data_IF_491588053463
#
_entry.id   IF_491588053463
#
_cell.length_a   1.000
_cell.length_b   1.000
_cell.length_c   1.000
_cell.angle_alpha   90.00
_cell.angle_beta   90.00
_cell.angle_gamma   90.00
#
_symmetry.space_group_name_H-M   'P 1'
#
loop_
_entity.id
_entity.type
_entity.pdbx_description
1 polymer ?
#
# COMPACT_ATOMS: atom_id res chain seq x y z
N UNK A 1 23.02 -24.85 8.29
CA UNK A 1 22.74 -24.87 6.37
C UNK A 1 21.27 -24.72 7.04
N UNK A 2 20.83 -23.49 6.95
CA UNK A 2 19.57 -22.95 6.78
C UNK A 2 18.90 -23.04 5.32
N UNK A 3 18.16 -23.97 5.16
CA UNK A 3 17.50 -24.43 4.00
C UNK A 3 16.52 -23.19 3.66
N UNK A 4 16.37 -22.43 2.72
CA UNK A 4 15.71 -21.18 2.53
C UNK A 4 14.64 -22.20 1.56
N UNK A 5 13.47 -22.13 2.55
CA UNK A 5 12.35 -22.64 1.61
C UNK A 5 12.01 -21.90 0.87
N UNK A 6 11.79 -22.25 -0.60
CA UNK A 6 11.50 -21.51 -1.78
C UNK A 6 9.97 -21.11 -1.63
N UNK A 7 9.27 -19.93 -2.32
CA UNK A 7 8.49 -19.92 -2.60
C UNK A 7 6.88 -20.91 -3.26
N UNK A 8 7.24 -22.10 -3.79
CA UNK A 8 6.79 -22.87 -4.32
C UNK A 8 6.76 -24.32 -2.92
N UNK A 9 6.98 -24.31 -2.07
CA UNK A 9 6.54 -24.55 -0.50
C UNK A 9 5.41 -24.29 0.15
N UNK A 10 5.21 -23.04 -0.15
CA UNK A 10 4.28 -22.44 0.59
C UNK A 10 2.98 -22.50 0.25
N UNK A 11 2.71 -22.79 -1.73
CA UNK A 11 1.95 -22.87 -2.52
C UNK A 11 0.58 -24.16 -1.77
N UNK A 12 1.61 -25.12 -1.46
CA UNK A 12 1.21 -26.57 -1.18
C UNK A 12 0.39 -26.44 0.68
N UNK A 13 0.90 -25.33 1.80
CA UNK A 13 0.26 -25.34 2.42
C UNK A 13 -1.62 -25.36 2.56
N UNK A 14 -2.30 -26.00 2.85
CA UNK A 14 -3.59 -25.84 2.87
C UNK A 14 -3.93 -25.01 4.04
N UNK A 15 -4.10 -23.70 3.54
CA UNK A 15 -4.34 -22.25 5.18
C UNK A 15 -5.64 -23.14 6.09
N UNK A 16 -5.96 -24.14 5.77
CA UNK A 16 -7.24 -24.43 6.70
C UNK A 16 -7.07 -25.57 7.67
N UNK A 17 -5.38 -26.25 7.22
CA UNK A 17 -4.93 -27.27 8.33
C UNK A 17 -4.43 -26.73 9.22
N UNK A 18 -4.26 -27.06 10.75
CA UNK A 18 -3.23 -26.94 11.95
C UNK A 18 -1.66 -27.20 11.81
N UNK A 19 -1.49 -27.14 10.42
CA UNK A 19 0.17 -27.84 10.31
C UNK A 19 0.88 -26.63 9.86
N UNK A 20 0.57 -25.26 9.39
CA UNK A 20 0.91 -24.01 9.72
C UNK A 20 1.35 -24.11 11.16
N UNK A 21 2.72 -23.66 11.36
CA UNK A 21 2.92 -23.77 12.40
C UNK A 21 2.86 -22.15 13.10
N UNK A 22 2.23 -21.71 14.38
CA UNK A 22 2.28 -20.62 14.65
C UNK A 22 3.25 -19.69 14.38
N UNK A 23 4.36 -19.78 14.11
CA UNK A 23 5.78 -19.55 14.35
C UNK A 23 5.68 -18.83 12.08
N UNK A 24 5.32 -19.27 11.77
CA UNK A 24 5.14 -18.88 10.30
C UNK A 24 3.84 -17.99 9.88
N UNK A 25 2.70 -17.86 10.66
CA UNK A 25 1.60 -17.15 10.78
C UNK A 25 2.48 -15.77 11.19
N UNK A 26 3.05 -15.84 12.34
CA UNK A 26 3.96 -14.51 13.18
C UNK A 26 4.76 -14.24 12.13
N UNK A 27 5.71 -14.58 11.41
CA UNK A 27 6.77 -14.06 10.43
C UNK A 27 5.44 -13.48 8.98
N UNK A 28 4.20 -14.13 8.82
CA UNK A 28 3.82 -13.24 7.83
C UNK A 28 2.91 -12.20 8.37
N UNK A 29 2.33 -11.66 9.56
CA UNK A 29 1.68 -10.64 9.99
C UNK A 29 3.15 -9.91 9.87
N UNK A 30 4.19 -10.27 10.49
CA UNK A 30 5.68 -9.22 10.70
C UNK A 30 5.52 -8.57 8.90
N UNK A 31 5.86 -9.41 7.65
CA UNK A 31 5.61 -9.31 6.73
C UNK A 31 4.89 -8.56 6.04
N UNK A 32 3.07 -8.91 6.09
CA UNK A 32 1.99 -7.80 5.91
C UNK A 32 2.27 -6.73 6.39
N UNK A 33 2.74 -6.34 7.40
CA UNK A 33 2.74 -4.65 8.31
C UNK A 33 4.07 -4.16 7.77
N UNK A 34 5.31 -4.43 7.45
CA UNK A 34 5.87 -4.29 6.49
C UNK A 34 5.85 -3.59 5.16
N UNK A 35 5.17 -4.46 4.57
CA UNK A 35 4.39 -3.95 3.48
C UNK A 35 3.67 -3.02 3.15
N UNK A 36 2.74 -2.99 4.42
CA UNK A 36 1.07 -2.14 4.58
C UNK A 36 2.22 -0.75 4.98
N UNK A 37 3.73 -0.68 6.44
CA UNK A 37 4.18 0.72 6.29
C UNK A 37 4.91 1.45 4.92
N UNK A 38 5.60 0.65 4.76
CA UNK A 38 6.35 0.74 2.91
C UNK A 38 5.21 1.37 2.36
N UNK A 39 3.80 0.93 1.83
CA UNK A 39 3.11 0.97 0.87
C UNK A 39 2.70 2.47 1.17
N UNK A 40 2.15 2.96 2.91
CA UNK A 40 1.72 3.80 3.33
C UNK A 40 2.86 5.20 3.36
N UNK A 41 4.22 5.01 3.09
CA UNK A 41 5.11 6.02 3.74
C UNK A 41 5.21 5.80 4.90
N UNK A 42 4.80 5.54 5.79
CA UNK A 42 5.08 5.12 7.53
C UNK A 42 6.00 5.85 7.83
N UNK A 43 7.56 5.85 7.23
CA UNK A 43 8.97 6.05 7.64
C UNK A 43 9.32 7.01 7.00
N UNK A 44 8.58 7.73 6.11
CA UNK A 44 9.05 8.46 5.10
C UNK A 44 9.46 9.85 5.93
N UNK A 45 11.17 10.02 5.49
CA UNK A 45 11.69 11.43 5.94
C UNK A 45 11.25 12.67 5.57
N UNK A 46 10.39 13.34 5.91
CA UNK A 46 9.92 15.53 5.49
C UNK A 46 10.94 15.64 4.82
N UNK A 47 10.50 16.32 4.07
CA UNK A 47 11.60 17.24 3.04
C UNK A 47 11.64 18.36 3.79
N UNK A 48 13.01 18.43 3.61
CA UNK A 48 13.30 19.97 4.32
C UNK A 48 13.58 21.33 3.45
N UNK A 49 13.10 21.00 2.33
CA UNK A 49 13.16 22.38 1.04
C UNK A 49 12.46 21.75 0.06
N UNK A 50 11.96 22.41 -1.03
CA UNK A 50 11.19 22.16 -1.69
C UNK A 50 12.14 21.70 -3.28
N UNK A 51 12.03 20.51 -3.58
CA UNK A 51 12.66 19.77 -4.35
C UNK A 51 12.17 20.19 -6.12
N UNK A 52 13.28 20.40 -6.96
CA UNK A 52 12.94 21.07 -8.10
C UNK A 52 13.64 20.32 -9.18
N UNK A 53 12.69 19.14 -9.82
CA UNK A 53 14.14 18.85 -11.12
C UNK A 53 14.17 19.90 -12.35
N UNK A 54 14.96 19.81 -13.04
CA UNK A 54 15.71 20.17 -14.02
C UNK A 54 15.21 19.11 -14.89
N UNK A 55 14.59 18.22 -15.31
CA UNK A 55 14.12 17.45 -16.41
C UNK A 55 12.73 17.18 -16.14
N UNK A 56 12.20 16.96 -17.68
CA UNK A 56 10.89 16.74 -17.55
C UNK A 56 9.75 15.25 -16.58
N UNK A 57 11.11 14.75 -16.45
CA UNK A 57 10.11 13.63 -15.47
C UNK A 57 9.21 13.93 -13.87
N UNK A 58 9.38 15.16 -13.92
CA UNK A 58 8.19 15.91 -12.50
C UNK A 58 7.06 15.57 -13.34
N UNK A 59 6.97 16.08 -14.44
CA UNK A 59 5.63 16.39 -15.58
C UNK A 59 5.47 15.54 -15.71
N UNK A 60 6.07 14.17 -16.30
CA UNK A 60 6.00 13.40 -17.70
C UNK A 60 5.37 12.08 -16.61
N UNK A 61 6.04 11.90 -14.97
CA UNK A 61 5.59 10.72 -14.10
C UNK A 61 4.03 10.49 -13.66
N UNK A 62 3.48 11.96 -13.04
CA UNK A 62 2.21 11.97 -12.77
C UNK A 62 1.33 11.17 -13.58
N UNK A 63 1.56 11.75 -15.00
CA UNK A 63 0.64 11.22 -16.52
C UNK A 63 0.51 9.76 -16.54
N UNK A 64 1.65 9.40 -16.21
CA UNK A 64 1.37 8.07 -16.58
C UNK A 64 0.48 6.67 -15.67
N UNK A 65 0.22 7.60 -14.83
CA UNK A 65 -0.52 6.64 -13.67
C UNK A 65 -2.41 6.92 -14.21
N UNK A 66 -3.22 5.92 -13.31
CA UNK A 66 -4.68 5.95 -13.60
C UNK A 66 -5.06 7.24 -12.75
N UNK A 67 -5.94 8.07 -13.14
CA UNK A 67 -6.66 9.23 -12.90
C UNK A 67 -8.33 8.56 -12.35
N UNK A 68 -8.32 9.17 -11.29
CA UNK A 68 -10.17 9.43 -10.64
C UNK A 68 -10.84 10.45 -11.86
N UNK A 69 -12.08 10.63 -11.48
CA UNK A 69 -12.70 11.63 -11.82
C UNK A 69 -12.85 13.12 -11.53
N UNK A 70 -11.69 13.21 -10.40
CA UNK A 70 -11.19 14.38 -10.25
C UNK A 70 -10.04 14.96 -10.63
N UNK A 71 -9.45 13.95 -11.26
CA UNK A 71 -7.98 14.28 -12.08
C UNK A 71 -6.58 13.96 -11.11
N UNK A 72 -6.76 12.98 -10.29
CA UNK A 72 -6.27 12.95 -8.74
C UNK A 72 -5.63 11.43 -9.42
N UNK A 73 -4.02 11.66 -8.96
CA UNK A 73 -3.28 9.88 -9.23
C UNK A 73 -2.70 9.64 -7.87
N UNK A 74 -2.19 8.38 -7.92
CA UNK A 74 -1.51 8.14 -6.61
C UNK A 74 0.38 8.67 -7.03
N UNK A 75 0.24 8.90 -8.54
CA UNK A 75 1.59 9.46 -8.70
C UNK A 75 1.97 11.02 -8.87
N UNK A 76 0.53 11.68 -8.08
CA UNK A 76 0.73 13.24 -8.06
C UNK A 76 1.87 13.44 -7.23
N UNK A 77 2.86 14.21 -7.02
CA UNK A 77 3.79 14.53 -6.22
C UNK A 77 3.52 16.03 -5.34
N UNK A 78 3.82 16.14 -4.27
CA UNK A 78 3.85 17.25 -3.99
C UNK A 78 5.25 17.65 -3.26
N UNK A 79 6.56 17.27 -3.08
CA UNK A 79 7.43 17.76 -3.78
C UNK A 79 8.17 19.04 -2.47
N UNK A 80 7.34 19.55 -1.68
CA UNK A 80 6.98 20.03 -0.40
C UNK A 80 7.30 20.15 0.86
N UNK A 81 6.32 19.14 1.41
CA UNK A 81 6.69 18.15 3.03
C UNK A 81 6.80 17.13 2.38
N UNK A 82 6.59 15.99 1.54
CA UNK A 82 6.81 14.92 1.21
C UNK A 82 7.00 14.60 -0.02
N UNK A 83 7.58 13.37 -0.81
CA UNK A 83 7.72 12.78 -2.11
C UNK A 83 5.90 13.10 -2.84
N UNK A 84 5.01 12.21 -2.24
CA UNK A 84 3.87 11.83 -3.05
C UNK A 84 2.81 12.80 -2.23
N UNK A 85 2.13 13.02 -2.84
CA UNK A 85 0.66 13.97 -2.15
C UNK A 85 -0.26 13.15 -1.75
N UNK A 86 -0.31 11.93 -1.87
CA UNK A 86 -0.92 10.68 -1.09
C UNK A 86 -0.31 9.89 -0.45
N UNK A 87 -0.91 9.24 0.82
CA UNK A 87 -0.23 8.20 1.70
C UNK A 87 -0.38 6.70 1.37
N UNK A 88 -0.28 6.85 -0.32
CA UNK A 88 -0.64 5.36 -0.83
C UNK A 88 0.99 5.16 -1.93
N UNK A 89 1.17 4.38 -1.93
CA UNK A 89 2.54 3.94 -3.39
C UNK A 89 1.45 3.37 -4.56
N UNK A 90 1.43 3.76 -5.42
CA UNK A 90 1.34 3.58 -6.65
C UNK A 90 1.69 1.84 -7.19
N UNK A 91 2.38 1.56 -6.67
CA UNK A 91 2.48 -0.02 -6.25
C UNK A 91 1.62 -0.88 -6.17
N UNK A 92 0.81 -0.48 -5.71
CA UNK A 92 -0.72 -1.42 -5.85
C UNK A 92 -1.49 -1.15 -7.36
N UNK A 93 -0.80 -1.07 -7.82
CA UNK A 93 -1.31 -1.20 -9.60
C UNK A 93 -0.23 -1.94 -10.13
N UNK A 94 0.66 -2.51 -9.74
CA UNK A 94 2.01 -3.56 -10.12
C UNK A 94 1.36 -5.05 -10.46
N UNK A 95 1.97 -5.64 -11.49
CA UNK A 95 2.04 -6.66 -11.48
C UNK A 95 2.16 -7.69 -10.58
N UNK A 96 3.19 -7.37 -10.17
CA UNK A 96 3.75 -8.10 -8.70
C UNK A 96 2.80 -7.76 -7.44
N UNK A 97 1.92 -6.80 -7.23
CA UNK A 97 1.08 -6.71 -6.82
C UNK A 97 0.23 -7.57 -6.66
N UNK A 98 -0.30 -7.63 -7.66
CA UNK A 98 -1.73 -8.69 -7.99
C UNK A 98 -1.45 -10.01 -8.51
N UNK A 99 0.11 -10.45 -8.41
CA UNK A 99 0.14 -11.26 -8.63
C UNK A 99 0.55 -12.00 -7.09
N UNK A 100 0.78 -11.45 -5.77
CA UNK A 100 0.47 -11.98 -5.02
C UNK A 100 -0.57 -12.92 -4.69
N UNK A 101 -0.06 -14.18 -3.76
CA UNK A 101 -1.29 -15.28 -3.36
C UNK A 101 -2.25 -14.26 -2.97
N UNK A 102 -3.66 -14.57 -3.06
CA UNK A 102 -5.38 -14.12 -3.06
C UNK A 102 -5.19 -13.63 -1.48
N UNK A 103 -4.79 -15.19 -0.59
CA UNK A 103 -4.66 -14.73 0.95
C UNK A 103 -3.88 -13.69 1.64
N UNK A 104 -2.79 -13.91 1.06
CA UNK A 104 -2.21 -12.74 1.27
C UNK A 104 -2.13 -11.48 0.70
N UNK A 105 -2.73 -11.11 -1.01
CA UNK A 105 -2.94 -9.75 -1.02
C UNK A 105 -4.55 -9.03 -0.34
N UNK A 106 -5.50 -10.37 0.21
CA UNK A 106 -6.41 -9.93 1.27
C UNK A 106 -6.06 -8.85 1.91
N UNK A 107 -5.36 -9.59 2.93
CA UNK A 107 -4.71 -9.63 4.34
C UNK A 107 -4.42 -7.76 4.30
N UNK A 108 -2.75 -7.59 2.99
CA UNK A 108 -2.20 -6.64 2.90
C UNK A 108 -3.58 -5.43 2.35
N UNK A 109 -4.16 -5.37 1.91
CA UNK A 109 -5.51 -4.79 1.83
C UNK A 109 -6.42 -4.83 2.91
N UNK A 110 -6.86 -5.61 3.76
CA UNK A 110 -7.20 -5.30 4.98
C UNK A 110 -6.68 -4.65 6.30
N UNK A 111 -5.21 -4.63 5.87
CA UNK A 111 -4.45 -3.59 6.53
C UNK A 111 -4.29 -2.15 6.47
N UNK A 112 -3.85 -2.00 5.18
CA UNK A 112 -3.72 -0.73 4.05
C UNK A 112 -5.45 -0.23 4.94
N UNK A 113 -6.62 -1.03 4.84
CA UNK A 113 -7.90 -0.09 5.07
C UNK A 113 -8.01 0.34 6.52
N UNK A 114 -7.53 -0.37 7.16
CA UNK A 114 -7.46 -0.13 8.45
C UNK A 114 -6.48 0.95 8.78
N UNK A 115 -5.23 1.12 7.94
CA UNK A 115 -4.81 2.40 8.31
C UNK A 115 -4.78 3.64 7.80
N UNK A 116 -5.72 3.42 6.52
CA UNK A 116 -6.53 4.57 5.40
C UNK A 116 -7.64 4.86 6.14
N UNK A 117 -8.31 3.86 6.76
CA UNK A 117 -9.38 4.65 7.56
C UNK A 117 -9.54 5.68 8.76
N UNK A 118 -8.30 5.25 9.20
CA UNK A 118 -8.10 5.69 10.57
C UNK A 118 -8.09 5.13 11.67
N UNK A 119 -8.19 3.91 11.82
CA UNK A 119 -9.03 2.47 12.24
C UNK A 119 -7.06 2.63 13.08
N UNK A 120 -6.47 2.84 12.42
CA UNK A 120 -5.18 2.19 13.01
C UNK A 120 -4.27 4.00 13.36
N UNK A 121 -4.23 4.40 14.37
CA UNK A 121 -3.63 6.01 14.24
C UNK A 121 -2.21 5.84 15.43
N UNK A 122 -1.49 4.33 15.76
CA UNK A 122 -0.41 4.22 16.79
C UNK A 122 0.78 4.33 15.92
N UNK A 123 1.88 5.28 16.79
CA UNK A 123 3.11 5.26 16.15
C UNK A 123 3.18 5.80 14.80
N UNK A 124 3.72 5.40 13.96
CA UNK A 124 4.44 6.45 12.47
C UNK A 124 2.84 6.55 11.90
N UNK A 125 1.75 5.68 11.84
CA UNK A 125 0.50 5.91 11.18
C UNK A 125 -0.23 7.39 11.95
N UNK A 126 0.10 7.96 13.19
CA UNK A 126 -0.17 8.96 13.56
C UNK A 126 -0.30 10.53 12.68
N UNK A 127 0.51 10.32 12.19
CA UNK A 127 1.37 11.27 11.40
C UNK A 127 1.01 11.10 10.30
N UNK A 128 -0.02 10.73 9.67
CA UNK A 128 -0.75 10.41 8.35
C UNK A 128 -2.08 11.77 8.38
N UNK A 129 -2.02 12.44 6.92
CA UNK A 129 -2.99 13.24 7.00
C UNK A 129 -4.67 12.87 6.77
N UNK A 130 -5.30 12.86 7.58
CA UNK A 130 -6.83 11.74 7.38
C UNK A 130 -7.48 12.36 6.13
N UNK A 131 -7.24 13.68 5.56
CA UNK A 131 -8.23 14.24 4.36
C UNK A 131 -7.10 13.53 3.13
N UNK A 132 -5.80 13.25 3.07
CA UNK A 132 -5.03 12.33 2.16
C UNK A 132 -5.18 11.19 2.43
N UNK A 133 -5.50 10.59 3.52
CA UNK A 133 -5.72 9.06 3.16
C UNK A 133 -7.40 8.83 2.45
N UNK A 134 -7.92 9.30 2.98
CA UNK A 134 -9.28 9.43 2.40
C UNK A 134 -9.48 9.46 1.01
N UNK A 135 -8.74 10.58 0.35
CA UNK A 135 -8.23 10.91 -1.00
C UNK A 135 -7.79 9.24 -1.34
N UNK A 136 -6.69 9.10 -0.91
CA UNK A 136 -6.40 7.41 -1.55
C UNK A 136 -6.88 6.61 -1.67
N UNK A 137 -7.98 6.34 -0.36
CA UNK A 137 -8.94 5.28 -0.63
C UNK A 137 -9.56 5.60 -2.04
N UNK A 138 -10.56 6.89 -1.82
CA UNK A 138 -11.24 7.37 -3.10
C UNK A 138 -10.66 6.76 -4.75
N UNK A 139 -8.88 7.32 -4.55
CA UNK A 139 -8.56 7.09 -6.11
C UNK A 139 -8.32 5.27 -6.22
N UNK A 140 -8.04 4.87 -5.39
CA UNK A 140 -7.82 3.09 -5.38
C UNK A 140 -9.06 2.92 -5.92
N UNK A 141 -10.60 3.07 -4.98
CA UNK A 141 -11.65 2.42 -5.75
C UNK A 141 -11.88 2.80 -7.01
N UNK A 142 -11.86 4.24 -7.35
CA UNK A 142 -12.28 4.77 -9.16
C UNK A 142 -11.42 4.40 -9.85
N UNK A 143 -9.79 3.67 -9.29
CA UNK A 143 -9.19 3.54 -10.35
C UNK A 143 -8.82 1.83 -10.65
N UNK A 144 -8.61 0.93 -9.54
CA UNK A 144 -8.53 -0.16 -9.43
C UNK A 144 -9.64 -1.05 -9.56
N UNK A 145 -9.54 -2.02 -10.08
CA UNK A 145 -10.57 -3.51 -10.75
C UNK A 145 -10.30 -4.34 -9.19
N UNK A 146 -11.69 -5.32 -8.80
CA UNK A 146 -11.39 -6.18 -7.81
C UNK A 146 -10.82 -6.17 -6.76
N UNK A 147 -11.87 -4.76 -6.25
CA UNK A 147 -10.96 -4.59 -5.08
C UNK A 147 -11.79 -5.00 -3.91
N UNK A 148 -11.58 -5.81 -2.59
CA UNK A 148 -12.48 -5.70 -1.73
C UNK A 148 -13.15 -5.01 -1.27
N UNK A 149 -14.52 -5.87 -0.93
CA UNK A 149 -15.72 -4.84 -0.27
C UNK A 149 -15.31 -4.17 0.69
N UNK A 150 -14.73 -3.93 1.93
CA UNK A 150 -14.24 -3.49 2.86
C UNK A 150 -13.81 -1.95 2.72
N UNK A 151 -12.68 -2.47 1.39
CA UNK A 151 -12.13 -1.44 0.91
C UNK A 151 -13.17 0.09 0.15
N UNK A 152 -14.39 -0.88 -0.55
CA UNK A 152 -15.06 0.14 -0.94
C UNK A 152 -16.16 0.82 -0.42
N UNK A 153 -16.14 0.04 0.64
CA UNK A 153 -16.59 0.72 2.11
C UNK A 153 -16.15 1.55 2.47
N UNK A 154 -14.75 1.84 2.97
CA UNK A 154 -13.79 2.55 3.19
C UNK A 154 -13.43 4.06 2.62
N UNK A 155 -13.89 3.99 1.34
CA UNK A 155 -13.74 4.88 0.32
C UNK A 155 -14.90 6.02 0.46
N UNK A 156 -15.73 5.18 0.91
CA UNK A 156 -17.45 6.21 0.92
C UNK A 156 -17.50 7.15 2.16
#
# INVERSE_FOLDING_TARGET
FFKQKTAYEIKECDWSSDVCSSDLRKELDIDIENVARYMVFADEAPLVDTVTGSSTFQKTFPQRGPRDAQGRSLRDYDLKTRLFQYPLSYMIYSDVFDALPKPVQDRVYARLVDILSGKEKSGEYAKLDPAAEKAALQIVAATKKNLPEAWLAAAR
#
